data_IF_707349842122
#
_entry.id   IF_707349842122
#
_cell.length_a   1.000
_cell.length_b   1.000
_cell.length_c   1.000
_cell.angle_alpha   90.00
_cell.angle_beta   90.00
_cell.angle_gamma   90.00
#
_symmetry.space_group_name_H-M   'P 1'
#
loop_
_entity.id
_entity.type
_entity.pdbx_description
1 polymer ?
#
# COMPACT_ATOMS: atom_id res chain seq x y z
N UNK A 1 -11.77 -11.22 -45.57
CA UNK A 1 -12.58 -10.87 -45.02
C UNK A 1 -13.38 -11.70 -43.87
N UNK A 2 -13.32 -11.32 -42.61
CA UNK A 2 -14.45 -10.18 -42.15
C UNK A 2 -15.65 -11.29 -42.04
N UNK A 3 -16.30 -11.91 -41.37
CA UNK A 3 -16.88 -11.34 -40.29
C UNK A 3 -18.17 -12.38 -39.45
N UNK A 4 -18.09 -12.99 -38.07
CA UNK A 4 -18.65 -12.53 -37.06
C UNK A 4 -20.12 -13.77 -37.25
N UNK A 5 -20.08 -13.70 -35.94
CA UNK A 5 -21.58 -14.18 -34.95
C UNK A 5 -21.80 -15.47 -34.20
N UNK A 6 -21.15 -15.61 -33.02
CA UNK A 6 -22.21 -15.40 -31.67
C UNK A 6 -23.37 -16.20 -31.34
N UNK A 7 -22.49 -16.92 -30.25
CA UNK A 7 -23.24 -18.09 -29.51
C UNK A 7 -23.34 -17.11 -27.82
N UNK A 8 -24.80 -16.50 -27.77
CA UNK A 8 -24.56 -16.53 -26.85
C UNK A 8 -25.97 -16.97 -26.14
N UNK A 9 -25.59 -18.02 -24.69
CA UNK A 9 -26.61 -18.76 -24.14
C UNK A 9 -26.91 -17.79 -23.31
N UNK A 10 -28.64 -17.80 -22.45
CA UNK A 10 -29.56 -17.21 -22.26
C UNK A 10 -29.63 -15.83 -21.18
N UNK A 11 -30.16 -14.78 -20.68
CA UNK A 11 -30.27 -14.19 -20.01
C UNK A 11 -30.97 -14.42 -18.75
N UNK A 12 -29.98 -14.88 -17.64
CA UNK A 12 -30.73 -14.78 -16.27
C UNK A 12 -31.31 -14.09 -15.86
N UNK A 13 -32.34 -14.77 -15.21
CA UNK A 13 -33.90 -14.23 -14.69
C UNK A 13 -32.89 -13.32 -13.52
N UNK A 14 -33.10 -11.86 -13.11
CA UNK A 14 -33.33 -11.00 -12.36
C UNK A 14 -33.51 -11.43 -10.71
N UNK A 15 -33.23 -11.88 -9.83
CA UNK A 15 -33.18 -12.65 -8.73
C UNK A 15 -33.41 -11.53 -7.98
N UNK A 16 -34.50 -11.16 -7.12
CA UNK A 16 -34.78 -9.94 -6.57
C UNK A 16 -33.91 -9.96 -5.10
N UNK A 17 -33.10 -8.90 -5.13
CA UNK A 17 -31.94 -9.08 -3.82
C UNK A 17 -31.25 -8.00 -4.30
N UNK A 18 -31.29 -6.74 -4.46
CA UNK A 18 -31.06 -6.07 -4.96
C UNK A 18 -30.81 -4.91 -3.37
N UNK A 19 -29.68 -5.53 -2.68
CA UNK A 19 -29.07 -4.50 -1.69
C UNK A 19 -28.67 -3.44 -2.12
N UNK A 20 -29.45 -2.25 -1.36
CA UNK A 20 -29.30 -0.67 -1.59
C UNK A 20 -27.66 -0.68 -2.23
N UNK A 21 -27.25 0.07 -3.21
CA UNK A 21 -26.01 0.24 -3.86
C UNK A 21 -25.76 1.31 -3.35
N UNK A 22 -24.69 1.39 -2.07
CA UNK A 22 -23.94 2.62 -1.41
C UNK A 22 -22.84 2.97 -2.28
N UNK A 23 -22.72 4.31 -2.16
CA UNK A 23 -21.78 5.26 -3.05
C UNK A 23 -20.02 4.42 -3.21
N UNK A 24 -20.31 4.06 -1.65
CA UNK A 24 -18.53 2.94 -1.45
C UNK A 24 -18.65 2.27 -2.79
N UNK A 25 -19.91 1.08 -2.34
CA UNK A 25 -19.56 0.07 -3.51
C UNK A 25 -19.56 0.68 -5.14
N UNK A 26 -20.47 1.79 -5.64
CA UNK A 26 -20.51 2.25 -6.50
C UNK A 26 -18.77 2.97 -6.97
N UNK A 27 -18.01 3.30 -6.15
CA UNK A 27 -17.11 3.72 -6.50
C UNK A 27 -15.97 2.49 -6.53
N UNK A 28 -15.80 1.47 -5.80
CA UNK A 28 -15.26 0.73 -5.91
C UNK A 28 -15.84 -0.25 -7.30
N UNK A 29 -16.69 -0.41 -8.00
CA UNK A 29 -16.85 -0.96 -8.96
C UNK A 29 -17.07 0.01 -10.25
N UNK A 30 -16.22 1.00 -9.92
CA UNK A 30 -16.14 1.99 -10.99
C UNK A 30 -14.82 1.72 -11.50
N UNK A 31 -13.48 1.71 -9.87
CA UNK A 31 -12.56 1.50 -9.95
C UNK A 31 -12.00 0.27 -10.34
N UNK A 32 -12.64 -1.12 -10.07
CA UNK A 32 -12.47 -2.18 -9.73
C UNK A 32 -13.03 -3.17 -11.43
N UNK A 33 -14.24 -2.89 -11.68
CA UNK A 33 -14.82 -3.07 -12.77
C UNK A 33 -15.81 -4.00 -12.42
N UNK A 34 -16.68 -4.54 -12.91
CA UNK A 34 -17.81 -5.46 -12.81
C UNK A 34 -17.09 -6.99 -12.13
N UNK A 35 -15.67 -7.01 -11.71
CA UNK A 35 -15.36 -8.04 -11.63
C UNK A 35 -16.09 -8.12 -9.98
N UNK A 36 -16.15 -9.43 -9.16
CA UNK A 36 -16.67 -10.22 -8.18
C UNK A 36 -15.62 -10.47 -7.30
N UNK A 37 -14.76 -10.62 -7.66
CA UNK A 37 -13.59 -11.04 -7.06
C UNK A 37 -11.90 -10.80 -7.56
N UNK A 38 -11.20 -9.65 -6.73
CA UNK A 38 -10.03 -8.90 -7.17
C UNK A 38 -9.20 -9.24 -6.26
N UNK A 39 -7.75 -9.02 -6.87
CA UNK A 39 -6.49 -9.22 -6.30
C UNK A 39 -6.43 -8.30 -4.84
N UNK A 40 -6.03 -8.97 -3.41
CA UNK A 40 -5.47 -7.81 -2.22
C UNK A 40 -4.59 -6.20 -2.86
N UNK A 41 -4.08 -6.38 -3.99
CA UNK A 41 -3.45 -5.30 -4.53
C UNK A 41 -4.29 -4.42 -5.19
N UNK A 42 -5.24 -4.97 -5.95
CA UNK A 42 -6.05 -4.19 -6.64
C UNK A 42 -7.03 -3.31 -5.68
N UNK A 43 -7.72 -4.31 -4.91
CA UNK A 43 -8.67 -3.88 -3.48
C UNK A 43 -8.10 -2.66 -2.83
N UNK A 44 -6.42 -2.44 -2.34
CA UNK A 44 -6.20 -1.68 -1.61
C UNK A 44 -5.68 -0.78 -2.31
N UNK A 45 -5.20 -0.96 -4.19
CA UNK A 45 -4.91 0.71 -4.82
C UNK A 45 -6.36 1.25 -4.82
N UNK A 46 -7.66 0.57 -5.31
CA UNK A 46 -9.00 1.34 -5.07
C UNK A 46 -9.46 1.88 -4.07
N UNK A 47 -8.96 1.58 -2.51
CA UNK A 47 -9.37 2.33 -1.35
C UNK A 47 -9.06 3.27 -1.15
N UNK A 48 -7.39 3.05 -1.74
CA UNK A 48 -6.71 4.63 -1.77
C UNK A 48 -7.13 5.55 -2.60
N UNK A 49 -7.93 5.50 -3.60
CA UNK A 49 -7.98 6.49 -4.52
C UNK A 49 -9.56 6.64 -4.16
N UNK A 50 -10.46 6.09 -3.46
CA UNK A 50 -12.03 6.53 -3.41
C UNK A 50 -11.71 7.18 -1.75
N UNK A 51 -11.41 6.71 -0.68
CA UNK A 51 -11.58 7.08 0.65
C UNK A 51 -10.39 7.77 0.99
N UNK A 52 -9.17 8.05 0.24
CA UNK A 52 -7.99 9.06 0.89
C UNK A 52 -7.11 8.36 1.64
N UNK A 53 -6.24 8.67 1.82
CA UNK A 53 -5.07 8.05 2.89
C UNK A 53 -5.46 8.50 4.35
N UNK A 54 -6.07 9.38 4.69
CA UNK A 54 -6.36 10.38 5.92
C UNK A 54 -7.63 9.65 6.88
N UNK A 55 -8.52 8.73 6.21
CA UNK A 55 -9.45 8.30 6.72
C UNK A 55 -9.48 6.42 7.04
N UNK A 56 -8.44 5.98 6.25
CA UNK A 56 -8.37 4.57 6.52
C UNK A 56 -7.13 4.36 5.96
N UNK A 57 -6.55 3.82 7.56
CA UNK A 57 -4.88 3.13 7.43
C UNK A 57 -5.04 2.27 6.92
N UNK A 58 -3.62 1.90 6.54
CA UNK A 58 -2.88 0.77 6.25
C UNK A 58 -2.70 -0.53 6.54
N UNK A 59 -3.32 -0.50 8.14
CA UNK A 59 -3.81 -1.58 8.30
C UNK A 59 -5.00 -2.06 8.50
N UNK A 60 -5.92 -1.25 8.87
CA UNK A 60 -7.27 -1.09 8.62
C UNK A 60 -7.39 -1.59 7.40
N UNK A 61 -7.41 -1.20 5.94
CA UNK A 61 -7.28 -2.17 4.57
C UNK A 61 -6.78 -3.10 4.74
N UNK A 62 -5.81 -3.65 5.39
CA UNK A 62 -5.30 -5.08 5.17
C UNK A 62 -5.78 -5.92 5.94
N UNK A 63 -6.51 -5.23 7.32
CA UNK A 63 -7.23 -6.21 7.91
C UNK A 63 -8.59 -6.69 7.30
N UNK A 64 -9.30 -5.79 6.18
CA UNK A 64 -10.50 -5.66 5.81
C UNK A 64 -10.04 -7.25 4.75
N UNK A 65 -9.44 -7.08 4.13
CA UNK A 65 -8.49 -7.98 2.75
C UNK A 65 -8.57 -8.56 3.52
N UNK A 66 -8.30 -9.25 4.83
CA UNK A 66 -8.07 -10.34 5.12
C UNK A 66 -9.02 -11.12 5.55
N UNK A 67 -10.51 -10.16 6.52
CA UNK A 67 -11.70 -10.72 6.23
C UNK A 67 -12.25 -10.92 5.22
N UNK A 68 -12.37 -10.23 4.08
CA UNK A 68 -12.90 -10.45 2.86
C UNK A 68 -12.49 -11.57 1.95
N UNK A 69 -10.85 -12.57 2.49
CA UNK A 69 -10.80 -13.70 1.73
C UNK A 69 -12.01 -14.46 1.22
N UNK A 70 -11.62 -14.83 -0.15
CA UNK A 70 -12.25 -16.47 -1.04
C UNK A 70 -12.08 -17.48 -0.19
N UNK A 71 -10.45 -17.32 0.17
CA UNK A 71 -9.93 -18.50 0.68
C UNK A 71 -8.81 -19.16 0.11
N UNK A 72 -8.92 -18.83 -1.19
CA UNK A 72 -8.28 -19.13 -2.06
C UNK A 72 -6.74 -18.44 -1.68
N UNK A 73 -5.44 -19.75 -1.89
CA UNK A 73 -4.18 -19.32 -1.45
C UNK A 73 -3.31 -19.37 -2.32
N UNK A 74 -2.12 -18.87 -2.65
CA UNK A 74 -1.72 -19.62 -3.65
C UNK A 74 -0.53 -20.29 -3.26
N UNK A 75 -0.38 -21.57 -3.85
CA UNK A 75 0.79 -23.12 -3.32
C UNK A 75 1.84 -22.47 -2.90
N UNK A 76 2.51 -21.62 -3.82
CA UNK A 76 3.94 -21.22 -3.49
C UNK A 76 4.37 -20.75 -2.46
N UNK A 77 3.40 -19.65 -2.19
CA UNK A 77 3.65 -18.55 -0.95
C UNK A 77 2.87 -18.69 0.20
N UNK A 78 1.96 -19.53 -0.41
CA UNK A 78 0.55 -19.29 0.84
C UNK A 78 0.13 -17.57 1.06
N UNK A 79 0.22 -16.98 -0.18
CA UNK A 79 -0.51 -15.57 0.16
C UNK A 79 -2.00 -15.88 -0.48
N UNK A 80 -2.71 -15.24 0.26
CA UNK A 80 -4.47 -14.96 -0.71
C UNK A 80 -4.18 -13.97 -2.05
N UNK A 81 -5.02 -15.39 -2.40
CA UNK A 81 -5.23 -14.60 -4.37
C UNK A 81 -6.42 -13.75 -4.65
N UNK A 82 -7.38 -14.14 -3.59
CA UNK A 82 -8.63 -13.52 -4.00
C UNK A 82 -9.30 -12.10 -2.92
N UNK A 83 -9.81 -11.09 -3.23
CA UNK A 83 -10.88 -10.81 -2.47
C UNK A 83 -11.99 -10.45 -3.33
N UNK A 84 -13.15 -10.70 -2.40
CA UNK A 84 -14.78 -10.78 -2.21
C UNK A 84 -14.84 -9.28 -2.23
N UNK A 85 -15.12 -9.14 -3.29
CA UNK A 85 -15.67 -7.19 -3.34
C UNK A 85 -16.70 -6.68 -2.52
N UNK A 86 -17.74 -7.48 -2.33
CA UNK A 86 -19.03 -7.36 -1.40
C UNK A 86 -19.04 -7.29 -0.21
N UNK A 87 -18.39 -8.49 0.22
CA UNK A 87 -17.53 -8.55 1.58
C UNK A 87 -16.63 -7.10 1.88
N UNK A 88 -15.78 -6.49 0.83
CA UNK A 88 -14.66 -5.73 1.52
C UNK A 88 -15.38 -4.48 1.26
N UNK A 89 -16.15 -4.30 0.16
CA UNK A 89 -16.81 -2.99 0.41
C UNK A 89 -17.82 -2.82 1.62
N UNK A 90 -18.53 -4.07 1.89
CA UNK A 90 -19.39 -3.71 3.30
C UNK A 90 -18.33 -3.47 4.52
N UNK A 91 -17.42 -3.97 4.60
CA UNK A 91 -16.19 -3.76 5.74
C UNK A 91 -15.89 -1.93 6.03
N UNK A 92 -15.75 -1.43 4.68
CA UNK A 92 -15.04 0.14 4.47
C UNK A 92 -15.95 0.94 4.61
N UNK A 93 -17.82 0.27 4.30
CA UNK A 93 -18.32 1.38 5.04
C UNK A 93 -18.62 1.31 6.20
N UNK A 94 -18.68 -0.05 6.94
CA UNK A 94 -18.48 0.35 8.28
C UNK A 94 -17.74 0.84 8.96
N UNK A 95 -16.18 0.78 8.66
CA UNK A 95 -15.25 1.62 8.94
C UNK A 95 -15.34 3.16 8.65
N UNK A 96 -15.75 3.86 7.64
CA UNK A 96 -16.45 4.97 7.12
C UNK A 96 -17.22 5.46 8.11
N UNK A 97 -18.14 4.99 8.17
CA UNK A 97 -19.12 5.18 9.57
C UNK A 97 -18.82 5.58 10.41
N UNK A 98 -18.08 4.69 11.18
CA UNK A 98 -16.86 4.74 12.49
C UNK A 98 -16.32 5.87 12.35
N UNK A 99 -15.32 6.51 11.35
CA UNK A 99 -14.94 7.42 11.65
C UNK A 99 -15.51 8.67 11.20
N UNK A 100 -16.37 8.64 10.46
CA UNK A 100 -17.31 9.49 11.05
C UNK A 100 -18.02 10.53 12.43
N UNK A 101 -18.22 9.12 13.02
CA UNK A 101 -18.63 8.97 14.57
C UNK A 101 -17.53 9.90 15.68
N UNK A 102 -16.54 8.98 14.96
CA UNK A 102 -15.22 10.11 16.17
C UNK A 102 -14.96 11.46 15.40
N UNK A 103 -14.90 11.67 14.70
CA UNK A 103 -14.77 13.05 13.90
C UNK A 103 -15.90 13.97 14.51
N UNK A 104 -17.06 13.53 14.93
CA UNK A 104 -18.54 14.41 15.05
C UNK A 104 -18.20 14.56 16.80
N UNK A 105 -17.69 13.20 17.58
CA UNK A 105 -17.47 13.19 18.81
C UNK A 105 -16.25 14.61 19.48
N UNK A 106 -15.55 14.22 18.57
CA UNK A 106 -14.00 15.15 18.43
C UNK A 106 -14.40 16.90 18.40
N UNK A 107 -15.17 17.06 17.60
CA UNK A 107 -16.06 18.32 17.17
C UNK A 107 -16.89 18.84 18.11
N UNK A 108 -17.52 17.80 19.05
CA UNK A 108 -18.73 17.99 20.08
C UNK A 108 -17.32 18.37 21.22
N UNK A 109 -16.52 18.11 21.73
CA UNK A 109 -15.88 17.79 22.37
C UNK A 109 -14.75 18.84 22.60
N UNK A 110 -14.08 19.62 21.27
CA UNK A 110 -13.81 21.02 21.30
C UNK A 110 -14.82 21.84 21.62
N UNK A 111 -16.10 22.02 21.15
CA UNK A 111 -17.30 22.64 21.54
C UNK A 111 -17.12 22.84 22.88
N UNK A 112 -18.00 21.70 23.67
CA UNK A 112 -17.69 21.85 25.19
C UNK A 112 -16.36 21.92 26.19
N UNK A 113 -15.13 22.09 25.21
CA UNK A 113 -14.13 22.66 26.19
C UNK A 113 -13.99 23.89 25.83
N UNK A 114 -14.59 24.15 24.87
CA UNK A 114 -14.82 26.03 24.26
C UNK A 114 -15.75 26.66 25.22
N UNK A 115 -16.57 26.24 25.11
CA UNK A 115 -17.58 26.40 26.34
C UNK A 115 -16.97 25.99 27.92
N UNK A 116 -16.48 25.36 28.34
CA UNK A 116 -15.61 25.02 29.26
C UNK A 116 -14.96 26.62 29.53
N UNK A 117 -13.84 26.90 29.05
CA UNK A 117 -12.65 27.35 28.68
C UNK A 117 -13.46 29.27 29.15
N UNK A 118 -14.81 29.43 28.19
CA UNK A 118 -15.40 31.08 28.38
C UNK A 118 -16.33 31.00 29.49
N UNK A 119 -16.94 29.35 30.35
CA UNK A 119 -17.09 29.97 31.71
C UNK A 119 -15.94 29.96 32.72
N UNK A 120 -14.99 29.34 32.43
CA UNK A 120 -13.80 29.42 33.28
C UNK A 120 -13.02 30.80 33.38
N UNK A 121 -12.63 31.51 32.38
CA UNK A 121 -11.97 33.09 32.16
C UNK A 121 -12.97 33.32 31.65
N UNK A 122 -13.53 34.40 31.82
CA UNK A 122 -14.65 35.11 31.03
C UNK A 122 -13.84 36.75 30.73
N UNK A 123 -12.47 37.05 30.76
CA UNK A 123 -11.67 37.70 30.19
C UNK A 123 -11.14 37.13 29.19
N UNK A 124 -11.14 36.02 28.84
CA UNK A 124 -10.67 35.86 27.06
C UNK A 124 -11.30 36.36 25.83
N UNK A 125 -11.64 37.23 25.57
CA UNK A 125 -11.51 37.97 24.59
C UNK A 125 -12.79 38.71 24.65
N UNK A 126 -13.62 39.81 25.67
CA UNK A 126 -14.25 40.47 25.70
C UNK A 126 -14.63 42.08 26.46
N UNK A 127 -13.88 42.92 26.32
CA UNK A 127 -13.67 44.22 27.06
C UNK A 127 -14.87 44.87 28.10
N UNK A 128 -14.51 45.32 29.36
CA UNK A 128 -15.10 45.67 30.17
C UNK A 128 -16.34 46.23 30.03
N UNK A 129 -17.39 45.64 31.04
CA UNK A 129 -18.25 46.47 31.92
C UNK A 129 -18.98 46.27 33.02
N UNK A 130 -18.13 47.40 34.18
CA UNK A 130 -18.89 47.29 35.13
C UNK A 130 -19.82 47.40 35.70
N UNK A 131 -20.64 46.32 36.03
CA UNK A 131 -22.34 46.25 36.53
C UNK A 131 -22.11 46.90 38.44
N UNK A 132 -22.82 48.04 38.29
CA UNK A 132 -22.60 48.33 39.74
C UNK A 132 -24.08 47.68 40.41
N UNK A 133 -24.01 46.90 41.70
CA UNK A 133 -24.88 46.15 42.58
C UNK A 133 -25.45 47.74 43.08
N UNK A 134 -26.75 47.99 43.32
CA UNK A 134 -27.28 49.53 43.92
C UNK A 134 -27.54 48.21 45.56
N UNK A 135 -27.12 48.75 46.66
CA UNK A 135 -27.42 49.11 47.75
C UNK A 135 -28.63 49.75 48.15
N UNK A 136 -30.03 48.87 47.91
CA UNK A 136 -31.25 49.05 48.86
C UNK A 136 -31.27 48.83 50.02
N UNK A 137 -31.15 50.21 50.93
CA UNK A 137 -31.52 51.09 52.42
C UNK A 137 -32.98 51.19 52.23
N UNK A 138 -33.16 51.23 53.59
CA UNK A 138 -34.68 51.30 55.07
C UNK A 138 -35.36 50.90 54.14
N UNK A 139 -36.60 51.24 55.13
CA UNK A 139 -36.39 51.73 56.61
C UNK A 139 -36.95 50.86 57.58
N UNK A 140 -36.42 51.76 59.15
CA UNK A 140 -37.07 52.85 60.23
C UNK A 140 -38.45 52.39 60.34
N UNK A 141 -38.54 52.33 61.69
CA UNK A 141 -39.38 52.01 62.23
C UNK A 141 -39.56 53.30 64.04
N UNK A 142 -40.23 53.68 63.23
CA UNK A 142 -41.54 55.34 63.93
C UNK A 142 -40.96 55.74 65.62
N UNK A 143 -40.54 56.20 65.78
CA UNK A 143 -40.34 56.99 67.40
C UNK A 143 -41.44 57.04 67.24
N UNK A 144 -42.66 56.77 68.42
CA UNK A 144 -43.77 57.61 68.91
C UNK A 144 -43.18 58.20 69.97
N UNK A 145 -44.07 59.44 70.56
CA UNK A 145 -43.55 60.12 71.50
C UNK A 145 -44.52 60.00 72.70
N UNK A 146 -44.00 60.46 73.59
CA UNK A 146 -44.52 60.85 75.20
C UNK A 146 -45.92 61.01 75.75
N UNK A 147 -46.25 60.47 76.55
CA UNK A 147 -47.27 61.20 77.56
C UNK A 147 -47.09 60.70 78.81
N UNK A 148 -46.20 61.91 79.81
CA UNK A 148 -46.54 61.41 80.79
C UNK A 148 -47.90 62.34 81.30
N UNK A 149 -47.68 61.29 82.46
CA UNK A 149 -49.00 61.65 83.33
C UNK A 149 -48.36 61.15 84.65
N UNK A 150 -48.07 62.76 85.23
CA UNK A 150 -48.04 62.61 86.68
C UNK A 150 -49.32 62.17 87.30
N UNK A 151 -49.62 61.44 88.35
CA UNK A 151 -49.94 61.40 89.89
C UNK A 151 -50.06 60.11 90.57
N UNK A 152 -49.62 60.42 92.35
CA UNK A 152 -50.19 59.96 92.76
C UNK A 152 -48.91 59.04 93.36
N UNK A 153 -47.93 59.85 94.41
CA UNK A 153 -47.57 58.66 94.63
C UNK A 153 -48.08 57.87 96.58
N UNK A 154 -47.94 56.58 96.66
CA UNK A 154 -47.93 56.16 98.81
C UNK A 154 -47.70 54.55 97.51
N UNK A 155 -46.95 54.24 97.40
CA UNK A 155 -46.21 52.60 97.60
C UNK A 155 -44.59 52.70 97.44
N UNK A 156 -44.00 53.21 97.39
CA UNK A 156 -42.50 53.31 96.94
C UNK A 156 -41.26 53.29 97.65
N UNK A 157 -41.19 51.87 97.69
CA UNK A 157 -39.86 51.10 97.82
C UNK A 157 -40.12 49.39 97.82
N UNK A 158 -40.53 48.66 98.00
CA UNK A 158 -41.07 47.51 97.54
C UNK A 158 -41.59 47.29 96.37
N UNK A 159 -42.40 48.15 95.69
CA UNK A 159 -43.14 48.32 94.14
C UNK A 159 -41.93 48.35 92.93
N UNK A 160 -40.86 49.33 93.53
CA UNK A 160 -39.64 49.54 92.44
C UNK A 160 -38.74 49.02 92.80
N UNK A 161 -38.81 48.12 93.98
CA UNK A 161 -37.80 46.51 94.11
C UNK A 161 -38.24 45.82 93.37
N UNK A 162 -39.38 45.47 93.10
CA UNK A 162 -40.11 43.95 92.64
C UNK A 162 -40.34 44.78 91.14
N UNK A 163 -40.42 45.73 90.75
CA UNK A 163 -39.52 46.27 88.81
C UNK A 163 -38.46 46.13 88.72
N UNK A 164 -37.66 46.47 89.63
CA UNK A 164 -36.23 46.13 89.37
C UNK A 164 -35.68 44.49 89.32
N UNK A 165 -36.37 44.49 90.56
CA UNK A 165 -35.95 42.44 90.55
C UNK A 165 -36.59 41.81 89.28
N UNK A 166 -37.69 42.36 88.92
CA UNK A 166 -38.10 41.76 87.39
C UNK A 166 -37.89 42.31 86.39
N UNK A 167 -37.43 43.19 85.86
CA UNK A 167 -36.23 43.91 84.93
C UNK A 167 -35.45 43.26 84.78
N UNK A 168 -34.80 42.84 86.39
CA UNK A 168 -33.79 42.12 86.13
C UNK A 168 -33.69 41.07 86.11
N UNK A 169 -34.70 39.90 86.49
CA UNK A 169 -34.83 38.82 86.11
C UNK A 169 -35.41 38.89 84.56
N UNK A 170 -35.85 39.12 83.95
CA UNK A 170 -36.26 40.29 82.36
C UNK A 170 -34.97 39.70 81.28
N UNK A 171 -33.62 40.83 82.27
CA UNK A 171 -32.63 41.08 81.63
C UNK A 171 -31.73 39.99 81.47
N UNK A 172 -31.68 39.07 82.64
CA UNK A 172 -30.84 37.95 82.84
C UNK A 172 -31.52 36.73 82.18
N UNK A 173 -32.99 36.24 81.66
CA UNK A 173 -33.25 35.44 80.68
C UNK A 173 -33.09 35.93 79.40
N UNK A 174 -33.19 36.87 78.98
CA UNK A 174 -32.84 37.45 77.65
C UNK A 174 -31.24 37.14 77.51
N UNK A 175 -30.67 37.65 78.57
CA UNK A 175 -29.14 37.34 78.64
C UNK A 175 -28.91 35.64 78.93
N UNK A 176 -29.60 34.92 78.86
CA UNK A 176 -29.50 33.40 78.93
C UNK A 176 -29.84 33.10 77.69
N UNK A 177 -31.01 33.66 76.83
CA UNK A 177 -31.35 33.19 75.56
C UNK A 177 -30.17 33.85 74.79
N UNK A 178 -29.88 35.04 74.42
CA UNK A 178 -29.03 35.19 73.80
C UNK A 178 -27.52 34.09 74.01
N UNK A 179 -27.04 33.40 75.26
CA UNK A 179 -26.27 33.03 75.71
C UNK A 179 -26.12 31.39 74.52
N UNK A 180 -27.47 31.09 74.92
CA UNK A 180 -27.70 29.55 74.46
C UNK A 180 -27.69 29.46 72.21
N UNK A 181 -28.10 31.06 72.14
CA UNK A 181 -28.10 31.08 70.68
C UNK A 181 -26.61 31.34 70.31
N UNK A 182 -26.02 32.15 71.03
CA UNK A 182 -24.40 32.09 70.42
C UNK A 182 -23.99 30.72 71.22
N UNK A 183 -24.28 29.73 71.45
CA UNK A 183 -23.71 28.31 71.61
C UNK A 183 -23.99 27.44 70.68
N UNK A 184 -25.38 27.65 70.21
CA UNK A 184 -25.98 26.76 68.76
C UNK A 184 -25.10 26.95 67.71
N UNK A 185 -25.11 28.61 67.33
CA UNK A 185 -24.11 29.00 66.39
C UNK A 185 -22.33 28.77 66.55
N UNK A 186 -21.97 28.52 67.68
CA UNK A 186 -20.74 28.14 67.91
C UNK A 186 -20.57 26.45 67.85
N UNK A 187 -21.61 25.91 68.00
CA UNK A 187 -21.65 24.41 67.54
C UNK A 187 -21.94 24.41 66.33
N UNK A 188 -22.78 25.03 65.50
CA UNK A 188 -23.06 24.84 63.96
C UNK A 188 -21.89 25.20 63.18
N UNK A 189 -20.97 26.60 63.98
CA UNK A 189 -19.41 27.00 63.13
C UNK A 189 -18.73 25.58 63.41
N UNK A 190 -18.83 25.02 64.50
CA UNK A 190 -17.59 23.71 64.61
C UNK A 190 -18.13 22.33 63.76
N UNK A 191 -19.40 22.16 63.80
CA UNK A 191 -19.84 21.47 63.35
C UNK A 191 -19.29 21.58 61.44
N UNK A 192 -19.62 22.67 60.88
CA UNK A 192 -19.24 23.65 59.35
C UNK A 192 -17.32 23.17 59.50
N UNK A 193 -16.75 23.53 60.49
CA UNK A 193 -15.28 23.77 60.44
C UNK A 193 -14.66 22.34 60.04
N UNK A 194 -15.71 21.15 61.30
CA UNK A 194 -15.22 19.71 60.92
C UNK A 194 -15.40 19.15 59.33
N UNK A 195 -16.56 19.61 59.06
CA UNK A 195 -16.89 19.39 57.65
C UNK A 195 -15.75 19.74 56.38
N UNK A 196 -15.71 20.93 56.53
CA UNK A 196 -14.50 21.60 55.84
C UNK A 196 -13.20 20.91 55.89
N UNK A 197 -13.05 20.58 57.10
CA UNK A 197 -11.86 19.48 57.27
C UNK A 197 -11.80 18.06 56.23
N UNK A 198 -12.63 17.38 56.83
CA UNK A 198 -12.86 16.26 55.94
C UNK A 198 -12.71 16.46 54.44
N UNK A 199 -13.50 17.30 54.11
CA UNK A 199 -13.35 17.84 52.87
C UNK A 199 -12.37 18.23 52.23
N UNK A 200 -11.07 18.81 53.07
CA UNK A 200 -9.76 19.19 52.54
C UNK A 200 -8.86 18.18 52.74
N UNK A 201 -9.72 17.05 53.36
CA UNK A 201 -8.81 16.37 53.24
C UNK A 201 -9.06 14.56 52.16
N UNK A 202 -10.16 14.79 52.05
CA UNK A 202 -10.39 14.16 50.79
C UNK A 202 -9.91 14.80 49.36
N UNK A 203 -10.36 16.37 49.64
CA UNK A 203 -9.24 16.81 48.34
C UNK A 203 -7.65 16.53 47.74
N UNK A 204 -6.98 16.71 49.02
CA UNK A 204 -5.90 15.77 49.24
C UNK A 204 -5.69 14.68 48.88
N UNK A 205 -6.38 13.78 49.00
CA UNK A 205 -6.64 12.32 48.85
C UNK A 205 -6.43 12.13 47.05
N UNK A 206 -7.51 13.26 47.03
CA UNK A 206 -7.36 13.32 45.59
C UNK A 206 -6.79 13.82 44.02
N UNK A 207 -5.61 14.80 45.53
CA UNK A 207 -4.66 15.65 44.68
C UNK A 207 -3.61 14.41 44.38
N UNK A 208 -3.43 13.57 44.93
CA UNK A 208 -2.18 12.68 45.75
C UNK A 208 -2.56 11.27 44.43
N UNK A 209 -3.85 10.68 44.41
CA UNK A 209 -3.82 10.10 43.74
C UNK A 209 -4.22 10.34 42.36
N UNK A 210 -4.21 12.55 41.63
CA UNK A 210 -4.18 12.25 40.45
C UNK A 210 -2.76 12.30 39.78
N UNK A 211 -1.82 13.19 40.88
CA UNK A 211 -0.62 13.45 40.78
C UNK A 211 0.07 11.48 40.37
N UNK A 212 0.26 11.09 41.20
CA UNK A 212 0.19 9.34 41.30
C UNK A 212 -0.07 9.08 39.37
N UNK A 213 -1.38 9.10 39.23
CA UNK A 213 -1.60 8.58 37.62
C UNK A 213 -1.05 9.62 36.46
N UNK A 214 -1.20 10.70 37.10
CA UNK A 214 0.61 11.63 35.63
C UNK A 214 1.73 11.09 35.95
N UNK A 215 2.17 11.22 36.68
CA UNK A 215 3.24 10.35 36.87
C UNK A 215 3.76 8.78 36.08
N UNK A 216 2.44 7.99 36.13
CA UNK A 216 2.33 6.60 35.64
C UNK A 216 2.11 7.11 34.11
N UNK A 217 1.22 7.97 33.74
CA UNK A 217 1.34 8.28 32.45
C UNK A 217 2.38 9.06 31.34
N UNK A 218 3.19 9.88 32.67
CA UNK A 218 4.24 10.49 31.87
C UNK A 218 5.58 9.14 31.92
N UNK A 219 5.56 8.27 32.75
CA UNK A 219 6.35 7.32 33.05
C UNK A 219 6.19 6.38 30.95
N UNK A 220 4.85 6.15 30.91
CA UNK A 220 4.14 5.27 29.80
C UNK A 220 4.76 5.83 28.69
N UNK A 221 4.42 6.99 28.55
CA UNK A 221 4.52 8.09 27.62
C UNK A 221 6.30 7.68 27.25
N UNK A 222 7.11 8.16 28.59
CA UNK A 222 8.89 7.49 28.13
C UNK A 222 9.36 6.33 27.38
N UNK A 223 8.39 5.33 27.96
CA UNK A 223 8.85 4.12 26.90
C UNK A 223 8.13 4.26 25.91
N UNK A 224 7.08 4.61 25.58
CA UNK A 224 6.40 4.48 24.32
C UNK A 224 7.84 5.45 23.08
N UNK A 225 7.74 6.65 23.92
CA UNK A 225 9.26 7.63 23.09
C UNK A 225 10.74 6.52 22.80
N UNK A 226 11.08 6.01 24.00
CA UNK A 226 11.81 5.16 23.65
C UNK A 226 11.96 3.82 22.61
N UNK A 227 10.69 3.22 22.39
CA UNK A 227 10.37 2.22 21.44
C UNK A 227 10.04 2.68 20.66
N UNK A 228 9.02 4.11 20.29
CA UNK A 228 9.48 4.56 18.68
C UNK A 228 10.65 4.29 18.38
N UNK A 229 11.44 5.36 19.12
CA UNK A 229 12.79 5.58 18.76
C UNK A 229 13.91 4.40 18.16
N UNK A 230 13.55 3.56 19.14
CA UNK A 230 14.54 2.22 18.64
C UNK A 230 13.76 1.72 16.98
N UNK A 231 12.47 1.53 16.71
CA UNK A 231 11.80 1.59 16.04
C UNK A 231 12.37 2.14 14.72
N UNK A 232 12.16 3.56 15.06
CA UNK A 232 12.78 4.30 14.02
C UNK A 232 13.85 3.91 13.50
N UNK A 233 15.02 3.83 14.02
CA UNK A 233 16.86 3.47 14.10
C UNK A 233 16.85 1.97 13.50
N UNK A 234 15.57 1.06 13.66
CA UNK A 234 15.84 -0.13 13.12
C UNK A 234 14.84 0.24 11.61
N UNK A 235 14.29 1.17 11.31
CA UNK A 235 13.63 1.25 9.87
C UNK A 235 15.08 2.05 9.11
N UNK A 236 15.36 2.65 9.97
CA UNK A 236 16.75 3.14 9.10
C UNK A 236 17.85 2.46 8.59
N UNK A 237 18.47 1.49 9.29
CA UNK A 237 19.05 0.62 9.63
C UNK A 237 18.67 -0.30 8.23
N UNK A 238 17.48 -0.70 7.98
CA UNK A 238 16.46 -1.41 7.45
C UNK A 238 16.93 -0.82 5.99
N UNK A 239 16.40 -0.04 5.90
CA UNK A 239 16.73 1.32 4.20
C UNK A 239 18.47 1.08 4.28
N UNK A 240 18.79 1.11 4.99
CA UNK A 240 20.11 1.23 3.88
C UNK A 240 20.98 -0.27 3.78
N UNK A 241 20.38 -1.15 4.38
CA UNK A 241 20.91 -2.37 3.72
C UNK A 241 19.85 -2.50 2.75
N UNK A 242 18.79 -1.88 2.32
CA UNK A 242 18.13 -2.19 1.23
C UNK A 242 18.70 -1.40 -0.13
N UNK A 243 19.21 -0.01 0.26
CA UNK A 243 20.24 0.39 -0.74
C UNK A 243 21.11 -0.58 -1.17
N UNK A 244 22.01 -0.80 -0.29
CA UNK A 244 23.07 -1.98 -0.28
C UNK A 244 22.79 -3.02 -0.88
N UNK A 245 21.88 -3.69 -0.84
CA UNK A 245 21.35 -5.20 -1.64
C UNK A 245 20.94 -4.30 -3.59
N UNK A 246 20.37 -3.19 -3.02
CA UNK A 246 20.40 -2.74 -4.45
C UNK A 246 20.76 -2.64 -5.47
N UNK A 247 22.11 -1.90 -4.84
CA UNK A 247 23.44 -1.27 -5.43
C UNK A 247 24.15 -2.95 -6.34
N UNK A 248 24.26 -3.89 -4.88
CA UNK A 248 24.74 -4.80 -5.19
C UNK A 248 24.36 -6.09 -6.47
N UNK A 249 22.61 -5.91 -6.17
CA UNK A 249 21.74 -6.23 -7.56
C UNK A 249 22.06 -5.47 -8.96
N UNK A 250 22.29 -4.25 -8.90
CA UNK A 250 22.70 -3.68 -9.97
C UNK A 250 24.01 -3.85 -10.21
N UNK A 251 25.04 -3.97 -9.44
CA UNK A 251 26.68 -4.37 -9.85
C UNK A 251 26.14 -5.84 -10.68
N UNK A 252 25.23 -6.63 -10.16
CA UNK A 252 25.15 -7.86 -10.71
C UNK A 252 24.37 -8.41 -11.93
N UNK A 253 23.79 -7.13 -12.27
CA UNK A 253 22.72 -6.88 -13.43
C UNK A 253 23.70 -6.77 -14.80
N UNK A 254 24.74 -5.72 -13.92
CA UNK A 254 25.51 -4.89 -14.65
C UNK A 254 26.50 -5.72 -16.01
N UNK A 255 27.34 -6.48 -14.76
CA UNK A 255 27.97 -7.92 -15.02
C UNK A 255 27.45 -8.92 -16.09
N UNK A 256 26.06 -9.16 -15.63
CA UNK A 256 25.62 -10.59 -16.57
C UNK A 256 25.22 -9.88 -17.63
N UNK A 257 24.83 -7.92 -18.30
CA UNK A 257 24.68 -8.09 -19.51
C UNK A 257 26.08 -7.35 -19.94
N UNK A 258 27.24 -7.64 -19.33
CA UNK A 258 28.41 -7.32 -19.91
C UNK A 258 29.27 -9.08 -20.37
N UNK A 259 28.52 -10.40 -19.44
CA UNK A 259 28.60 -11.07 -20.15
C UNK A 259 27.98 -11.86 -21.06
N UNK A 260 26.81 -10.72 -21.31
CA UNK A 260 26.07 -11.98 -22.28
C UNK A 260 26.27 -10.76 -23.62
N UNK A 261 26.82 -10.07 -23.60
CA UNK A 261 27.16 -8.80 -24.73
C UNK A 261 29.21 -9.98 -25.14
N UNK A 262 29.98 -10.06 -24.31
CA UNK A 262 31.21 -11.46 -24.51
C UNK A 262 30.40 -12.66 -25.38
N UNK A 263 29.36 -12.87 -24.61
CA UNK A 263 28.97 -14.31 -25.28
C UNK A 263 28.59 -14.11 -26.59
N UNK A 264 27.38 -13.68 -27.11
CA UNK A 264 27.33 -12.99 -28.46
C UNK A 264 28.62 -12.71 -29.28
N UNK A 265 29.53 -12.05 -29.13
CA UNK A 265 30.51 -11.80 -29.74
C UNK A 265 31.42 -12.92 -30.30
N UNK A 266 31.59 -13.96 -29.27
CA UNK A 266 32.18 -14.94 -29.47
C UNK A 266 31.29 -15.77 -30.18
N UNK A 267 29.81 -16.10 -30.17
CA UNK A 267 29.13 -17.19 -31.16
C UNK A 267 29.08 -16.06 -32.33
N UNK A 268 29.58 -14.97 -32.68
CA UNK A 268 29.68 -14.46 -33.88
C UNK A 268 30.73 -14.87 -34.59
N UNK A 269 32.45 -14.71 -33.92
CA UNK A 269 33.24 -15.47 -34.06
C UNK A 269 33.21 -16.59 -34.41
N UNK A 270 32.70 -17.43 -33.57
CA UNK A 270 32.86 -19.04 -33.60
C UNK A 270 31.78 -19.15 -35.25
N UNK A 271 30.58 -18.81 -35.80
CA UNK A 271 30.09 -18.61 -36.87
C UNK A 271 31.13 -18.10 -37.80
N UNK A 272 31.81 -17.00 -38.10
CA UNK A 272 32.76 -16.46 -38.81
C UNK A 272 34.27 -17.62 -38.96
N UNK A 273 34.20 -18.31 -38.09
CA UNK A 273 35.50 -19.49 -38.20
C UNK A 273 34.75 -20.58 -39.15
N UNK A 274 33.52 -21.11 -38.53
CA UNK A 274 33.02 -22.11 -39.33
C UNK A 274 32.88 -21.60 -40.89
N UNK A 275 32.73 -20.75 -40.99
CA UNK A 275 32.57 -20.33 -42.57
C UNK A 275 33.52 -20.46 -43.35
N UNK A 276 34.60 -19.77 -42.57
CA UNK A 276 35.92 -19.40 -43.22
C UNK A 276 36.43 -21.14 -43.09
N UNK A 277 35.80 -21.56 -42.64
CA UNK A 277 36.51 -23.42 -42.83
C UNK A 277 35.90 -23.42 -43.70
N UNK A 278 34.65 -23.84 -44.40
CA UNK A 278 33.58 -24.05 -44.97
C UNK A 278 34.07 -23.43 -46.54
N UNK A 279 34.29 -22.46 -46.22
CA UNK A 279 34.60 -21.92 -48.00
C UNK A 279 36.60 -22.84 -48.32
N UNK A 280 36.57 -22.27 -47.35
CA UNK A 280 38.34 -23.42 -47.47
C UNK A 280 38.29 -24.60 -48.01
N UNK A 281 37.32 -25.54 -47.22
CA UNK A 281 37.10 -27.11 -47.90
C UNK A 281 36.45 -26.62 -49.14
N UNK A 282 35.27 -26.27 -49.67
CA UNK A 282 34.82 -25.86 -50.95
C UNK A 282 36.33 -25.06 -52.48
N UNK A 283 37.00 -24.17 -51.77
CA UNK A 283 38.02 -24.62 -52.59
C UNK A 283 39.02 -25.59 -52.80
N UNK A 284 39.19 -26.12 -51.88
CA UNK A 284 40.28 -27.50 -52.32
C UNK A 284 39.24 -28.51 -53.05
N UNK A 285 38.12 -28.74 -52.75
CA UNK A 285 37.13 -29.59 -53.55
C UNK A 285 37.30 -28.72 -55.09
N UNK A 286 37.08 -27.99 -55.48
CA UNK A 286 37.06 -27.15 -56.46
C UNK A 286 37.80 -27.25 -57.60
N UNK A 287 39.64 -27.21 -56.33
CA UNK A 287 40.46 -27.44 -57.33
C UNK A 287 40.82 -28.82 -57.82
N UNK A 288 40.19 -29.72 -56.62
CA UNK A 288 40.68 -30.96 -56.74
C UNK A 288 39.60 -31.62 -57.92
N UNK A 289 38.60 -31.32 -57.79
CA UNK A 289 37.66 -31.63 -59.41
C UNK A 289 38.13 -30.91 -60.64
N UNK A 290 38.45 -29.67 -60.81
CA UNK A 290 39.65 -29.44 -61.67
C UNK A 290 40.41 -29.84 -62.14
N UNK A 291 41.32 -30.41 -61.24
CA UNK A 291 42.52 -31.04 -61.19
C UNK A 291 41.75 -32.92 -62.31
N UNK A 292 41.15 -33.37 -61.59
CA UNK A 292 40.21 -34.47 -61.76
C UNK A 292 39.81 -34.04 -63.44
N UNK A 293 38.97 -32.71 -63.62
CA UNK A 293 38.99 -32.76 -65.17
C UNK A 293 40.29 -32.50 -66.53
N UNK A 294 40.98 -31.82 -65.82
CA UNK A 294 42.09 -31.97 -66.23
C UNK A 294 42.78 -33.23 -66.51
N UNK A 295 43.13 -34.04 -65.73
CA UNK A 295 43.48 -35.49 -65.96
C UNK A 295 42.67 -36.23 -66.72
N UNK A 296 41.07 -36.22 -66.67
CA UNK A 296 40.54 -36.98 -67.61
C UNK A 296 40.19 -35.99 -69.20
N UNK A 297 40.66 -35.20 -69.38
CA UNK A 297 40.55 -34.68 -70.65
C UNK A 297 42.05 -34.97 -71.17
N UNK A 298 43.14 -35.09 -70.14
CA UNK A 298 44.65 -35.69 -71.04
C UNK A 298 44.32 -37.35 -70.95
N UNK A 299 43.28 -37.68 -70.40
CA UNK A 299 43.31 -39.25 -70.58
C UNK A 299 42.77 -39.48 -71.67
N UNK A 300 41.44 -38.97 -72.34
CA UNK A 300 40.43 -38.69 -73.43
C UNK A 300 41.68 -38.22 -74.56
N UNK A 301 43.06 -37.37 -74.49
CA UNK A 301 43.87 -37.12 -75.65
C UNK A 301 44.65 -38.22 -76.10
N UNK A 302 44.73 -38.90 -74.84
CA UNK A 302 45.87 -39.56 -75.14
C UNK A 302 45.28 -41.37 -75.72
N UNK A 303 43.59 -41.15 -75.21
CA UNK A 303 42.87 -42.29 -75.57
C UNK A 303 42.32 -41.69 -77.66
N UNK A 304 41.97 -40.75 -77.77
CA UNK A 304 41.93 -40.20 -79.27
C UNK A 304 43.08 -40.57 -80.03
N UNK A 305 44.74 -40.03 -79.28
CA UNK A 305 46.11 -40.43 -79.89
C UNK A 305 46.46 -41.43 -80.05
N UNK A 306 46.08 -42.99 -79.32
CA UNK A 306 45.82 -44.10 -79.49
C UNK A 306 45.03 -44.72 -80.23
N UNK A 307 43.87 -44.09 -80.49
CA UNK A 307 43.12 -45.35 -81.52
C UNK A 307 43.43 -43.78 -83.14
N UNK A 308 44.02 -43.09 -83.40
CA UNK A 308 44.44 -42.55 -84.57
C UNK A 308 45.52 -42.93 -84.65
N UNK A 309 46.60 -43.62 -83.96
CA UNK A 309 47.78 -44.76 -83.95
C UNK A 309 47.52 -45.72 -84.85
N UNK A 310 46.78 -46.60 -84.13
CA UNK A 310 46.12 -47.77 -84.18
C UNK A 310 44.96 -47.60 -85.43
N UNK A 311 44.05 -46.99 -86.01
CA UNK A 311 43.86 -46.44 -87.33
C UNK A 311 44.84 -46.42 -88.40
N UNK A 312 46.00 -45.72 -88.15
CA UNK A 312 46.94 -45.66 -89.22
C UNK A 312 47.95 -47.01 -89.11
N UNK A 313 48.02 -47.59 -88.46
CA UNK A 313 48.67 -49.25 -88.54
C UNK A 313 47.81 -49.96 -89.05
N UNK A 314 46.62 -49.95 -88.79
CA UNK A 314 45.25 -51.09 -89.98
C UNK A 314 45.47 -50.55 -91.20
N UNK A 315 45.23 -49.11 -91.07
CA UNK A 315 45.30 -48.76 -92.74
C UNK A 315 46.40 -49.22 -93.50
N UNK A 316 47.50 -48.38 -92.92
CA UNK A 316 49.03 -49.09 -93.32
C UNK A 316 48.89 -50.68 -93.69
N UNK A 317 48.53 -51.77 -92.85
CA UNK A 317 48.42 -53.07 -93.36
C UNK A 317 47.49 -53.94 -94.09
N UNK A 318 46.17 -53.22 -93.95
CA UNK A 318 45.15 -52.79 -95.45
C UNK A 318 45.61 -52.57 -96.39
N UNK A 319 46.84 -51.38 -96.84
CA UNK A 319 47.42 -51.09 -98.18
C UNK A 319 48.85 -52.11 -98.18
N UNK A 320 49.27 -52.56 -97.00
CA UNK A 320 50.21 -53.76 -97.98
C UNK A 320 49.72 -55.15 -98.24
N UNK A 321 48.08 -55.46 -97.97
CA UNK A 321 47.64 -56.84 -98.10
C UNK A 321 47.17 -56.06 -99.66
N UNK A 322 46.69 -55.07 -99.64
CA UNK A 322 46.04 -54.93 -101.45
C UNK A 322 47.52 -54.71 -102.20
N UNK A 323 48.33 -54.35 -101.79
CA UNK A 323 49.96 -53.95 -102.78
C UNK A 323 50.13 -55.87 -102.86
N UNK A 324 50.21 -56.53 -102.11
CA UNK A 324 50.29 -58.31 -101.84
C UNK A 324 49.01 -58.58 -102.83
N UNK A 325 47.61 -58.81 -102.84
CA UNK A 325 47.26 -59.30 -103.74
C UNK A 325 47.20 -58.93 -104.88
N UNK A 326 47.81 -57.75 -105.73
CA UNK A 326 47.45 -57.12 -106.76
C UNK A 326 49.05 -57.80 -107.55
N UNK A 327 50.04 -57.76 -106.66
CA UNK A 327 51.05 -58.59 -107.08
C UNK A 327 50.64 -60.49 -107.44
N UNK A 328 49.88 -60.91 -106.43
CA UNK A 328 49.19 -62.08 -107.02
C UNK A 328 48.37 -62.38 -107.96
N UNK A 329 48.01 -61.08 -108.63
CA UNK A 329 47.14 -61.30 -109.82
C UNK A 329 45.21 -61.48 -108.99
N UNK A 330 44.93 -61.13 -107.74
CA UNK A 330 43.68 -61.62 -106.77
C UNK A 330 43.17 -60.61 -106.79
N UNK A 331 41.71 -60.30 -107.68
CA UNK A 331 41.35 -58.97 -107.67
C UNK A 331 40.55 -58.98 -106.28
N UNK A 332 40.68 -57.75 -105.03
CA UNK A 332 40.50 -57.41 -104.11
C UNK A 332 39.00 -55.75 -103.95
N UNK A 333 38.10 -56.28 -104.92
CA UNK A 333 36.79 -55.20 -104.84
C UNK A 333 36.40 -55.57 -104.03
N UNK A 334 36.62 -56.39 -102.81
CA UNK A 334 35.50 -56.70 -101.63
C UNK A 334 36.47 -56.18 -100.54
N UNK A 335 36.91 -55.37 -100.33
CA UNK A 335 37.43 -54.81 -98.96
C UNK A 335 37.12 -53.18 -99.19
N UNK A 336 36.45 -52.57 -99.67
CA UNK A 336 35.72 -50.91 -99.04
C UNK A 336 35.01 -51.40 -98.24
N UNK A 337 35.58 -50.85 -97.26
CA UNK A 337 35.14 -50.80 -95.65
C UNK A 337 34.53 -49.00 -96.01
N UNK A 338 33.19 -49.11 -96.12
CA UNK A 338 32.59 -48.09 -96.05
C UNK A 338 32.99 -47.26 -94.54
N UNK A 339 33.53 -46.17 -94.59
CA UNK A 339 34.24 -45.43 -93.61
C UNK A 339 33.50 -44.44 -93.04
N UNK A 340 32.31 -44.29 -93.58
CA UNK A 340 30.92 -43.19 -92.84
C UNK A 340 30.15 -44.13 -91.48
N UNK A 341 30.60 -45.08 -90.93
CA UNK A 341 29.94 -44.72 -89.69
C UNK A 341 30.56 -43.75 -88.87
N UNK A 342 29.57 -42.61 -88.50
CA UNK A 342 29.91 -41.41 -87.98
C UNK A 342 29.24 -41.53 -86.53
N UNK A 343 30.23 -41.81 -85.36
CA UNK A 343 29.57 -41.97 -84.33
C UNK A 343 29.12 -40.73 -83.88
N UNK A 344 28.18 -40.55 -83.96
CA UNK A 344 27.19 -39.18 -83.18
C UNK A 344 26.74 -40.03 -82.07
N UNK A 345 28.50 -39.90 -80.97
CA UNK A 345 28.10 -39.63 -79.31
C UNK A 345 27.29 -38.50 -79.28
N UNK A 346 25.99 -38.33 -79.67
CA UNK A 346 24.95 -36.92 -78.56
C UNK A 346 25.10 -37.88 -77.50
N UNK A 347 25.95 -37.12 -76.30
CA UNK A 347 25.58 -36.98 -74.93
C UNK A 347 24.59 -35.80 -74.81
N UNK A 348 23.47 -35.55 -74.76
CA UNK A 348 22.48 -34.68 -74.04
C UNK A 348 21.45 -35.06 -73.36
#
# INVERSE_FOLDING_TARGET
>A
MLESDENVPPRARAVPGTSSQTPTRLSLQKSLGNARVVTPFDARRATRAIVGADVVTFDDITAMIRDASTGERDPKTGAQVGVDVDAFARALERRASEGHREKKTEAVTSDALMELARELLPEYGGGTERGKVGVEAAPSARAVGARETRDAGRATREMEEVDRTQNASGALTAASETLASVRAENDSLRAALAKTRAANEDLQRCAESAEARENEARAALRECMISLHHESVGRERLRVELTKANEELQRCRESAESAVATELALEARIKHLRNGDLVSALRERLIESQNELKAEIKASDMARRRFAREKMRIDSFVMRLRDKARTLGICLELLEVDDDASASESDD
#
